data_IF_443063501959
#
_entry.id   IF_443063501959
#
_cell.length_a   1.000
_cell.length_b   1.000
_cell.length_c   1.000
_cell.angle_alpha   90.00
_cell.angle_beta   90.00
_cell.angle_gamma   90.00
#
_symmetry.space_group_name_H-M   'P 1'
#
loop_
_entity.id
_entity.type
_entity.pdbx_description
1 polymer ?
#
# COMPACT_ATOMS: atom_id res chain seq x y z
N UNK A 1 -21.61 -49.13 9.55
CA UNK A 1 -22.38 -48.84 7.73
C UNK A 1 -22.43 -47.47 7.80
N UNK A 2 -21.63 -46.87 7.22
CA UNK A 2 -21.26 -45.43 7.52
C UNK A 2 -23.28 -44.51 6.70
N UNK A 3 -23.19 -43.50 7.91
CA UNK A 3 -24.12 -42.73 7.86
C UNK A 3 -24.23 -41.89 6.50
N UNK A 4 -24.90 -41.37 5.40
CA UNK A 4 -25.13 -40.63 4.47
C UNK A 4 -25.91 -39.40 4.83
N UNK A 5 -25.55 -38.16 5.10
CA UNK A 5 -25.93 -36.72 5.04
C UNK A 5 -25.57 -36.35 3.77
N UNK A 6 -26.26 -35.92 2.86
CA UNK A 6 -28.04 -35.12 3.31
C UNK A 6 -28.10 -33.80 2.57
N UNK A 7 -28.89 -33.92 0.91
CA UNK A 7 -29.69 -32.98 0.19
C UNK A 7 -28.58 -31.50 0.33
N UNK A 8 -28.02 -31.76 -1.35
CA UNK A 8 -27.91 -29.92 -1.93
C UNK A 8 -29.36 -29.56 -2.34
N UNK A 9 -29.13 -28.70 -2.04
CA UNK A 9 -30.10 -27.52 -2.87
C UNK A 9 -30.45 -26.43 -1.36
N UNK A 10 -29.84 -25.36 -1.95
CA UNK A 10 -30.25 -23.82 -1.35
C UNK A 10 -30.25 -22.63 -2.66
N UNK A 11 -31.47 -22.73 -3.15
CA UNK A 11 -31.70 -21.56 -4.23
C UNK A 11 -30.49 -20.43 -5.02
N UNK A 12 -30.49 -20.27 -6.03
CA UNK A 12 -29.79 -19.09 -6.71
C UNK A 12 -31.37 -18.46 -7.23
N UNK A 13 -31.38 -17.45 -7.08
CA UNK A 13 -31.95 -16.43 -7.48
C UNK A 13 -32.17 -15.25 -6.72
N UNK A 14 -31.23 -14.31 -6.77
CA UNK A 14 -30.98 -13.03 -6.71
C UNK A 14 -29.97 -12.73 -7.72
N UNK A 15 -30.31 -11.87 -9.23
CA UNK A 15 -29.16 -12.15 -9.94
C UNK A 15 -29.01 -10.09 -10.19
N UNK A 16 -28.12 -10.19 -8.85
CA UNK A 16 -27.54 -9.15 -8.40
C UNK A 16 -26.07 -8.96 -9.60
N UNK A 17 -25.94 -8.60 -10.51
CA UNK A 17 -25.16 -8.66 -11.82
C UNK A 17 -24.08 -8.46 -11.11
N UNK A 18 -23.38 -9.54 -11.60
CA UNK A 18 -22.09 -9.98 -10.60
C UNK A 18 -20.52 -9.01 -11.46
N UNK A 19 -20.70 -7.72 -10.97
CA UNK A 19 -19.71 -6.80 -11.30
C UNK A 19 -17.95 -7.96 -11.37
N UNK A 20 -17.66 -8.00 -12.32
CA UNK A 20 -16.37 -8.87 -12.53
C UNK A 20 -15.52 -8.35 -11.33
N UNK A 21 -14.90 -8.68 -10.38
CA UNK A 21 -13.44 -8.43 -9.55
C UNK A 21 -12.95 -7.60 -10.66
N UNK A 22 -12.04 -6.46 -10.12
CA UNK A 22 -10.97 -6.27 -11.15
C UNK A 22 -9.92 -7.14 -11.00
N UNK A 23 -9.33 -7.57 -12.63
CA UNK A 23 -7.57 -8.11 -11.85
C UNK A 23 -6.80 -7.75 -11.39
N UNK A 24 -6.12 -8.80 -10.49
CA UNK A 24 -5.10 -8.60 -9.73
C UNK A 24 -4.07 -7.89 -10.59
N UNK A 25 -3.06 -6.99 -10.32
CA UNK A 25 -1.75 -6.15 -11.46
C UNK A 25 -0.86 -7.24 -10.65
N UNK A 26 -0.10 -8.12 -11.35
CA UNK A 26 0.58 -9.04 -10.87
C UNK A 26 2.34 -8.08 -10.99
N UNK A 27 2.67 -7.25 -11.58
CA UNK A 27 3.53 -6.20 -11.92
C UNK A 27 3.47 -5.02 -12.21
N UNK A 28 3.13 -4.06 -10.70
CA UNK A 28 3.11 -3.19 -10.18
C UNK A 28 4.43 -2.50 -10.63
N UNK A 29 4.56 -1.15 -11.27
CA UNK A 29 5.57 -0.35 -11.23
C UNK A 29 5.10 0.63 -10.00
N UNK A 30 6.51 0.48 -8.88
CA UNK A 30 6.41 1.61 -7.98
C UNK A 30 6.46 2.82 -8.12
N UNK A 31 5.48 3.75 -8.47
CA UNK A 31 5.99 5.63 -9.04
C UNK A 31 6.45 6.24 -7.92
N UNK A 32 6.30 6.75 -6.79
CA UNK A 32 6.58 7.15 -5.42
C UNK A 32 6.98 6.24 -4.33
N UNK A 33 8.03 7.14 -4.26
CA UNK A 33 9.26 6.56 -3.34
C UNK A 33 9.92 7.27 -2.65
N UNK A 34 8.85 9.21 -2.62
CA UNK A 34 9.76 9.62 -1.70
C UNK A 34 8.69 10.02 -0.05
N UNK A 35 9.46 11.11 0.45
CA UNK A 35 8.58 11.43 1.34
C UNK A 35 7.62 12.37 0.85
N UNK A 36 5.96 12.60 1.55
CA UNK A 36 4.78 13.49 1.54
C UNK A 36 4.97 14.04 2.52
N UNK A 37 5.32 15.10 2.24
CA UNK A 37 5.03 16.41 3.31
C UNK A 37 3.91 17.79 2.69
N UNK A 38 3.16 18.12 3.37
CA UNK A 38 2.55 19.69 3.00
C UNK A 38 2.13 19.56 1.41
N UNK A 39 1.11 18.05 1.16
CA UNK A 39 1.61 18.02 -0.27
C UNK A 39 2.54 18.11 -1.08
N UNK A 40 3.50 17.90 -0.76
CA UNK A 40 4.76 17.74 -1.84
C UNK A 40 5.52 16.95 -1.76
N UNK A 41 6.35 16.12 -2.36
CA UNK A 41 6.98 15.04 -2.56
C UNK A 41 8.59 16.03 -2.60
N UNK A 42 9.29 15.31 -1.04
CA UNK A 42 10.70 15.82 -0.93
C UNK A 42 11.30 14.46 -0.71
N UNK A 43 12.69 14.74 -0.82
CA UNK A 43 13.65 13.29 -0.81
C UNK A 43 14.71 13.60 0.85
N UNK A 44 15.20 12.35 1.05
CA UNK A 44 15.42 12.01 2.22
C UNK A 44 16.78 13.19 2.66
N UNK A 45 16.38 14.20 3.34
CA UNK A 45 17.29 15.04 3.76
C UNK A 45 18.87 14.06 4.08
N UNK A 46 18.52 13.23 4.36
CA UNK A 46 19.79 11.92 5.33
C UNK A 46 20.39 11.27 3.73
N UNK A 47 19.63 11.74 2.45
CA UNK A 47 19.96 10.73 1.51
C UNK A 47 19.73 8.87 1.36
N UNK A 48 19.46 8.73 2.33
CA UNK A 48 19.52 6.64 2.91
C UNK A 48 17.78 6.93 2.59
N UNK A 49 18.14 5.53 1.98
CA UNK A 49 16.76 4.93 1.25
C UNK A 49 16.81 3.52 2.28
N UNK A 50 15.58 2.26 1.98
CA UNK A 50 15.51 1.60 3.07
C UNK A 50 14.48 0.28 1.83
N UNK A 51 14.92 -0.84 1.42
CA UNK A 51 14.89 -1.50 0.53
C UNK A 51 13.44 -2.29 1.21
N UNK A 52 12.54 -2.47 0.10
CA UNK A 52 11.11 -2.64 0.52
C UNK A 52 10.73 -4.11 -0.01
N UNK A 53 10.72 -5.56 0.54
CA UNK A 53 10.99 -6.82 -0.44
C UNK A 53 9.39 -7.14 -0.06
N UNK A 54 9.12 -8.19 -0.98
CA UNK A 54 7.88 -8.93 -1.63
C UNK A 54 7.88 -9.45 -0.45
N UNK A 55 6.92 -10.01 0.95
CA UNK A 55 7.10 -11.24 1.58
C UNK A 55 6.80 -12.67 0.53
N UNK A 56 6.22 -13.18 -0.36
CA UNK A 56 5.69 -14.02 -0.69
C UNK A 56 7.32 -14.73 -2.02
N UNK A 57 8.01 -13.82 -2.54
CA UNK A 57 8.65 -14.25 -3.09
C UNK A 57 10.65 -13.40 -2.75
N UNK A 58 10.94 -12.83 -1.41
CA UNK A 58 11.80 -12.36 -0.94
C UNK A 58 12.44 -11.45 -1.76
N UNK A 59 11.88 -11.34 -2.91
CA UNK A 59 12.37 -9.91 -4.05
C UNK A 59 12.12 -8.71 -3.87
N UNK A 60 13.43 -7.93 -4.17
CA UNK A 60 13.13 -6.37 -3.75
C UNK A 60 11.97 -5.49 -4.83
N UNK A 61 11.37 -4.76 -4.00
CA UNK A 61 10.25 -4.24 -4.90
C UNK A 61 10.47 -2.48 -5.08
N UNK A 62 11.45 -2.29 -4.49
CA UNK A 62 11.65 -0.56 -4.40
C UNK A 62 12.87 -0.79 -3.40
N UNK A 63 12.94 0.76 -3.18
CA UNK A 63 13.79 1.50 -2.71
C UNK A 63 13.05 2.76 -1.62
N UNK A 64 12.85 3.32 -0.78
CA UNK A 64 11.84 4.19 -0.25
C UNK A 64 12.76 4.95 0.62
N UNK A 65 12.34 6.08 0.96
CA UNK A 65 12.89 7.26 1.79
C UNK A 65 13.18 7.38 2.70
N UNK A 66 14.47 7.14 3.66
CA UNK A 66 14.67 6.83 5.41
C UNK A 66 13.98 8.30 5.61
N UNK A 67 12.79 8.36 6.96
CA UNK A 67 12.42 9.43 7.33
C UNK A 67 13.01 9.35 8.87
N UNK A 68 14.15 10.17 8.60
CA UNK A 68 15.12 10.63 9.50
C UNK A 68 14.45 11.98 10.48
N UNK A 69 15.00 12.24 11.72
CA UNK A 69 14.42 13.38 12.56
C UNK A 69 14.86 14.56 11.82
N UNK A 70 15.39 14.77 10.97
CA UNK A 70 15.90 15.84 10.36
C UNK A 70 14.62 16.40 9.04
N UNK A 71 13.90 15.25 8.91
CA UNK A 71 12.81 15.20 8.17
C UNK A 71 11.62 15.72 9.11
N UNK A 72 11.32 15.27 10.46
CA UNK A 72 10.44 15.66 11.26
C UNK A 72 10.44 17.39 11.30
N UNK A 73 12.17 17.72 11.64
CA UNK A 73 12.19 18.75 11.78
C UNK A 73 11.57 19.53 10.56
N UNK A 74 12.02 19.47 9.48
CA UNK A 74 11.65 20.38 8.79
C UNK A 74 9.99 20.52 8.26
N UNK A 75 9.20 19.90 9.22
CA UNK A 75 7.83 19.30 8.95
C UNK A 75 7.33 20.39 10.06
N UNK A 76 7.81 20.33 11.08
CA UNK A 76 7.50 21.11 12.45
C UNK A 76 7.76 22.71 11.75
N UNK A 77 8.67 22.92 11.13
CA UNK A 77 9.18 24.59 11.17
C UNK A 77 8.34 25.01 10.24
N UNK A 78 8.24 24.66 8.63
CA UNK A 78 7.09 24.67 7.40
C UNK A 78 5.69 25.22 7.94
N UNK A 79 5.30 23.93 9.04
CA UNK A 79 3.97 24.34 9.25
C UNK A 79 4.05 25.26 10.57
N UNK A 80 4.53 25.68 11.20
CA UNK A 80 4.88 26.92 12.31
C UNK A 80 4.52 27.83 11.72
N UNK A 81 5.62 28.32 10.87
CA UNK A 81 6.15 29.48 10.06
C UNK A 81 4.70 30.12 9.34
N UNK A 82 4.47 29.57 8.63
CA UNK A 82 3.38 30.35 7.46
C UNK A 82 1.79 30.19 8.24
N UNK A 83 1.72 30.09 9.73
CA UNK A 83 0.91 29.97 10.54
C UNK A 83 0.87 31.99 11.30
N UNK A 84 2.09 32.49 11.03
CA UNK A 84 2.33 33.33 11.99
C UNK A 84 2.23 34.69 11.07
#
# INVERSE_FOLDING_TARGET
MAALNGALENGQTEKAASVPLPHPIRNLEVQFTKIFINNEWHESKSGKNFPTFNPTTAEKICEIEEGDKVCLSTFFNETIFHSS
#
